data_IF_369030160750
#
_entry.id   IF_369030160750
#
_cell.length_a   1.000
_cell.length_b   1.000
_cell.length_c   1.000
_cell.angle_alpha   90.00
_cell.angle_beta   90.00
_cell.angle_gamma   90.00
#
_symmetry.space_group_name_H-M   'P 1'
#
loop_
_entity.id
_entity.type
_entity.pdbx_description
1 polymer ?
#
# COMPACT_ATOMS: atom_id res chain seq x y z
N UNK A 1 -41.01 -7.06 -6.79
CA UNK A 1 -39.59 -5.98 -6.85
C UNK A 1 -38.75 -6.51 -6.93
N UNK A 2 -37.97 -7.68 -8.17
CA UNK A 2 -36.98 -8.26 -7.61
C UNK A 2 -35.86 -7.16 -7.59
N UNK A 3 -34.84 -6.97 -6.37
CA UNK A 3 -33.78 -6.37 -6.35
C UNK A 3 -33.19 -6.74 -7.16
N UNK A 4 -32.19 -6.11 -8.15
CA UNK A 4 -31.38 -6.20 -9.08
C UNK A 4 -29.99 -6.59 -8.29
N UNK A 5 -29.79 -7.80 -7.51
CA UNK A 5 -28.91 -8.02 -6.59
C UNK A 5 -27.47 -8.31 -7.44
N UNK A 6 -26.76 -7.34 -8.46
CA UNK A 6 -25.54 -7.51 -8.83
C UNK A 6 -24.31 -7.61 -7.60
N UNK A 7 -24.16 -8.81 -7.51
CA UNK A 7 -22.56 -9.44 -6.81
C UNK A 7 -21.45 -8.27 -6.36
N UNK A 8 -21.99 -8.18 -5.38
CA UNK A 8 -20.81 -6.89 -4.77
C UNK A 8 -19.35 -6.92 -5.36
N UNK A 9 -19.05 -6.37 -5.89
CA UNK A 9 -17.45 -6.61 -6.84
C UNK A 9 -16.44 -5.97 -6.11
N UNK A 10 -16.51 -4.93 -4.97
CA UNK A 10 -15.76 -4.53 -4.42
C UNK A 10 -15.64 -4.53 -2.46
N UNK A 11 -14.88 -5.10 -2.22
CA UNK A 11 -14.47 -5.37 0.03
C UNK A 11 -13.70 -4.84 0.37
N UNK A 12 -13.84 -3.69 1.39
CA UNK A 12 -12.81 -3.39 1.94
C UNK A 12 -12.86 -3.68 3.95
N UNK A 13 -11.89 -3.42 4.24
CA UNK A 13 -11.78 -4.36 5.56
C UNK A 13 -10.56 -4.07 6.25
N UNK A 14 -10.73 -3.87 7.39
CA UNK A 14 -9.20 -4.36 8.41
C UNK A 14 -9.57 -4.97 9.02
N UNK A 15 -8.10 -5.69 9.85
CA UNK A 15 -7.52 -6.55 10.62
C UNK A 15 -8.55 -6.35 12.30
N UNK A 16 -9.05 -4.88 12.64
CA UNK A 16 -9.28 -4.51 13.50
C UNK A 16 -11.26 -5.04 13.72
N UNK A 17 -11.93 -4.93 12.47
CA UNK A 17 -13.07 -5.24 12.18
C UNK A 17 -13.17 -7.12 12.41
N UNK A 18 -12.30 -7.70 11.79
CA UNK A 18 -11.86 -9.06 11.93
C UNK A 18 -11.81 -9.13 13.34
N UNK A 19 -10.86 -8.96 14.03
CA UNK A 19 -10.59 -8.90 15.68
C UNK A 19 -12.46 -9.02 16.62
N UNK A 20 -12.86 -7.86 16.16
CA UNK A 20 -14.04 -7.65 16.52
C UNK A 20 -15.31 -8.67 16.40
N UNK A 21 -15.05 -9.08 14.74
CA UNK A 21 -16.33 -9.69 14.74
C UNK A 21 -15.99 -11.21 14.85
N UNK A 22 -14.85 -11.68 14.96
CA UNK A 22 -14.44 -13.20 15.53
C UNK A 22 -14.05 -13.22 17.16
N UNK A 23 -14.18 -12.21 17.59
CA UNK A 23 -13.89 -12.26 19.16
C UNK A 23 -12.72 -12.64 19.19
N UNK A 24 -11.73 -12.18 18.50
CA UNK A 24 -10.31 -12.87 18.80
C UNK A 24 -9.23 -12.31 19.45
N UNK A 25 -8.50 -12.26 20.16
CA UNK A 25 -7.55 -11.70 21.00
C UNK A 25 -6.03 -11.82 20.74
N UNK A 26 -5.07 -10.86 20.03
CA UNK A 26 -3.98 -11.47 19.51
C UNK A 26 -3.03 -10.49 20.13
N UNK A 27 -3.36 -9.78 21.61
CA UNK A 27 -2.14 -10.00 22.79
C UNK A 27 -1.14 -10.92 23.00
N UNK A 28 0.11 -10.48 23.41
CA UNK A 28 0.95 -11.29 23.89
C UNK A 28 1.64 -12.30 22.66
N UNK A 29 1.08 -12.39 21.56
CA UNK A 29 1.48 -13.45 20.89
C UNK A 29 2.30 -12.63 19.89
N UNK A 30 3.97 -13.65 19.33
CA UNK A 30 4.70 -13.02 18.31
C UNK A 30 3.82 -12.41 17.31
N UNK A 31 4.49 -11.48 16.08
CA UNK A 31 4.19 -11.23 15.03
C UNK A 31 3.92 -11.88 13.93
N UNK A 32 4.80 -12.99 13.98
CA UNK A 32 4.05 -14.04 13.03
C UNK A 32 2.81 -14.46 13.41
N UNK A 33 2.51 -15.41 14.78
CA UNK A 33 1.70 -15.63 14.64
C UNK A 33 0.30 -14.59 15.00
N UNK A 34 0.53 -13.34 15.00
CA UNK A 34 -0.48 -12.26 15.09
C UNK A 34 -0.84 -11.94 13.47
N UNK A 35 0.16 -11.90 12.73
CA UNK A 35 -0.28 -12.02 11.05
C UNK A 35 -0.98 -12.98 10.51
N UNK A 36 -0.32 -14.12 11.03
CA UNK A 36 -1.63 -16.07 10.71
C UNK A 36 -2.27 -16.04 10.58
N UNK A 37 -2.82 -15.58 12.23
CA UNK A 37 -4.15 -14.82 12.76
C UNK A 37 -5.12 -14.23 12.00
N UNK A 38 -4.72 -13.25 11.77
CA UNK A 38 -5.49 -12.19 10.72
C UNK A 38 -5.68 -12.32 9.46
N UNK A 39 -4.92 -13.43 8.80
CA UNK A 39 -5.05 -13.86 7.63
C UNK A 39 -5.73 -14.86 7.59
N UNK A 40 -6.01 -15.88 8.57
CA UNK A 40 -7.12 -16.92 9.10
C UNK A 40 -8.32 -16.38 8.55
N UNK A 41 -8.36 -15.32 9.74
CA UNK A 41 -9.67 -14.37 10.25
C UNK A 41 -10.52 -13.57 8.49
N UNK A 42 -9.42 -13.26 7.68
CA UNK A 42 -9.53 -12.56 6.54
C UNK A 42 -10.02 -13.50 5.63
N UNK A 43 -9.04 -14.93 5.73
CA UNK A 43 -9.75 -16.10 4.67
C UNK A 43 -11.36 -16.39 5.07
N UNK A 44 -11.93 -16.57 6.13
CA UNK A 44 -13.04 -16.69 6.71
C UNK A 44 -14.05 -16.19 6.07
N UNK A 45 -13.70 -14.48 6.29
CA UNK A 45 -14.60 -13.67 5.77
C UNK A 45 -14.71 -12.86 4.73
N UNK A 46 -13.24 -13.49 3.72
CA UNK A 46 -13.96 -13.57 2.59
C UNK A 46 -14.78 -14.53 1.91
N UNK A 47 -14.30 -15.89 2.46
CA UNK A 47 -15.34 -16.51 1.92
C UNK A 47 -16.89 -16.59 2.56
N UNK A 48 -17.14 -15.92 3.50
CA UNK A 48 -18.55 -15.33 3.75
C UNK A 48 -18.76 -14.17 2.78
N UNK A 49 -17.96 -13.83 2.23
CA UNK A 49 -19.01 -12.72 1.09
C UNK A 49 -18.53 -13.26 -0.25
N UNK A 50 -18.02 -14.55 -0.63
CA UNK A 50 -18.13 -14.84 -1.71
C UNK A 50 -16.48 -14.47 -2.70
N UNK A 51 -15.75 -13.98 -1.85
CA UNK A 51 -14.30 -13.55 -1.90
C UNK A 51 -13.41 -14.29 -1.22
N UNK A 52 -12.05 -14.12 -2.40
CA UNK A 52 -11.07 -15.17 -2.05
C UNK A 52 -9.70 -14.41 -1.75
N UNK A 53 -8.96 -14.94 -1.76
CA UNK A 53 -7.00 -14.49 -1.68
C UNK A 53 -7.01 -13.55 -2.64
N UNK A 54 -7.88 -14.15 -3.92
CA UNK A 54 -6.62 -13.62 -5.43
C UNK A 54 -7.65 -12.81 -5.57
N UNK A 55 -8.61 -12.62 -5.03
CA UNK A 55 -9.62 -11.62 -5.04
C UNK A 55 -9.00 -10.22 -4.19
N UNK A 56 -7.93 -10.26 -3.23
CA UNK A 56 -7.24 -9.15 -2.67
C UNK A 56 -6.23 -8.46 -3.87
N UNK A 57 -6.39 -7.05 -4.26
CA UNK A 57 -5.40 -6.00 -5.00
C UNK A 57 -4.38 -5.54 -3.95
N UNK A 58 -4.90 -4.62 -3.00
CA UNK A 58 -4.27 -3.57 -2.42
C UNK A 58 -4.35 -4.10 -0.63
N UNK A 59 -3.10 -4.46 -0.09
CA UNK A 59 -2.72 -4.46 1.33
C UNK A 59 -1.88 -3.25 1.73
N UNK A 60 -2.42 -2.84 2.95
CA UNK A 60 -1.76 -1.61 4.12
C UNK A 60 -1.59 -2.28 5.01
N UNK A 61 -0.10 -2.51 5.68
CA UNK A 61 0.44 -2.78 6.66
C UNK A 61 1.02 -1.74 8.02
N UNK A 62 0.16 -1.89 9.37
CA UNK A 62 0.65 -0.78 10.08
C UNK A 62 1.52 -1.62 11.08
N UNK A 63 2.35 -1.38 11.91
CA UNK A 63 3.13 -2.17 12.98
C UNK A 63 3.45 -1.14 13.74
N UNK A 64 3.77 -1.82 14.96
CA UNK A 64 4.35 -0.80 16.26
C UNK A 64 6.12 -1.32 16.50
N UNK A 65 6.62 -2.17 14.85
CA UNK A 65 8.09 -2.32 15.38
C UNK A 65 7.96 -2.48 14.04
N UNK A 66 8.93 -1.90 12.97
CA UNK A 66 9.27 -1.49 11.79
C UNK A 66 10.35 -3.11 11.25
N UNK A 67 11.26 -3.08 12.25
CA UNK A 67 12.14 -4.47 12.60
C UNK A 67 11.07 -5.64 12.23
N UNK A 68 10.02 -6.06 12.29
CA UNK A 68 9.50 -7.05 12.30
C UNK A 68 8.85 -6.96 10.54
N UNK A 69 9.29 -6.38 9.69
CA UNK A 69 9.02 -6.24 8.55
C UNK A 69 9.14 -7.64 7.75
N UNK A 70 10.57 -8.11 8.03
CA UNK A 70 10.84 -9.73 7.09
C UNK A 70 10.24 -10.45 7.81
N UNK A 71 9.58 -10.47 8.58
CA UNK A 71 8.70 -11.75 9.68
C UNK A 71 7.40 -11.67 8.77
N UNK A 72 6.64 -10.43 8.69
CA UNK A 72 5.62 -10.15 8.20
C UNK A 72 5.86 -10.71 6.41
N UNK A 73 6.88 -10.26 5.69
CA UNK A 73 6.68 -10.93 4.84
C UNK A 73 7.70 -11.91 4.11
N UNK A 74 7.87 -13.15 5.37
CA UNK A 74 7.81 -14.39 5.34
C UNK A 74 5.94 -14.97 5.64
N UNK A 75 5.31 -14.34 6.53
CA UNK A 75 3.80 -14.82 5.97
C UNK A 75 3.33 -14.12 5.00
N UNK A 76 3.59 -12.93 4.24
CA UNK A 76 2.48 -12.65 3.05
C UNK A 76 2.66 -13.75 2.12
N UNK A 77 4.00 -14.50 2.29
CA UNK A 77 4.66 -15.62 1.48
C UNK A 77 3.41 -16.64 1.56
N UNK A 78 3.32 -16.81 2.36
CA UNK A 78 2.31 -18.39 2.50
C UNK A 78 0.59 -18.07 2.07
N UNK A 79 0.03 -16.85 1.55
CA UNK A 79 -1.02 -16.22 1.44
C UNK A 79 -0.81 -15.92 0.01
N UNK A 80 -0.06 -15.59 -0.32
CA UNK A 80 -0.27 -14.74 -2.04
C UNK A 80 1.52 -15.55 -2.75
N UNK A 81 1.11 -16.34 -4.14
CA UNK A 81 1.53 -17.20 -4.66
C UNK A 81 2.16 -15.85 -6.40
N UNK A 82 3.24 -17.09 -6.68
CA UNK A 82 2.75 -17.10 -8.18
C UNK A 82 3.41 -15.09 -9.32
N UNK A 83 3.89 -14.52 -8.01
CA UNK A 83 4.25 -13.20 -8.54
C UNK A 83 2.55 -12.30 -8.47
N UNK A 84 1.62 -12.80 -7.81
CA UNK A 84 0.24 -12.33 -7.55
C UNK A 84 0.06 -11.41 -6.01
N UNK A 85 1.39 -10.97 -5.38
CA UNK A 85 0.85 -10.20 -4.65
C UNK A 85 0.55 -8.77 -4.75
N UNK A 86 -0.64 -8.48 -3.86
CA UNK A 86 -1.20 -7.25 -3.55
C UNK A 86 -0.24 -6.12 -3.42
N UNK A 87 -0.72 -4.99 -4.29
CA UNK A 87 0.12 -3.87 -4.60
C UNK A 87 -0.01 -3.38 -2.51
N UNK A 88 0.84 -2.68 -2.11
CA UNK A 88 0.88 -2.63 -0.57
C UNK A 88 1.95 -1.75 0.22
N UNK A 89 1.72 -1.43 1.36
CA UNK A 89 3.17 -0.54 1.72
C UNK A 89 3.00 -1.41 3.65
N UNK A 90 4.44 -1.08 3.83
CA UNK A 90 4.34 -1.30 5.65
C UNK A 90 5.31 -0.48 5.99
N UNK A 91 4.51 0.22 7.22
CA UNK A 91 5.01 1.68 7.55
C UNK A 91 4.82 1.11 9.49
N UNK A 92 5.61 2.18 10.09
CA UNK A 92 5.32 2.23 11.85
C UNK A 92 4.74 2.85 11.93
N UNK A 93 4.14 2.94 12.83
CA UNK A 93 2.64 3.90 13.87
C UNK A 93 3.11 3.47 14.92
N UNK A 94 2.72 4.94 15.94
CA UNK A 94 2.49 4.88 17.12
C UNK A 94 0.70 4.61 17.89
N UNK A 95 0.01 5.10 16.56
CA UNK A 95 -1.94 4.99 16.53
C UNK A 95 -1.64 3.79 16.49
N UNK A 96 -1.49 2.91 16.18
CA UNK A 96 -2.11 0.99 16.46
C UNK A 96 -3.23 0.78 17.22
N UNK A 97 -4.42 1.24 17.29
CA UNK A 97 -5.41 0.43 17.84
C UNK A 97 -5.37 -0.51 18.52
N UNK A 98 -6.14 -1.17 20.00
CA UNK A 98 -6.04 -2.14 20.01
C UNK A 98 -4.56 -2.68 20.66
N UNK A 99 -4.23 -3.93 21.09
CA UNK A 99 -3.34 -4.59 21.84
C UNK A 99 -2.63 -5.33 21.26
N UNK A 100 -2.95 -5.62 19.51
CA UNK A 100 -2.07 -6.37 18.55
C UNK A 100 -1.08 -5.09 17.90
N UNK A 101 0.09 -5.85 18.10
CA UNK A 101 1.43 -5.01 16.92
C UNK A 101 1.49 -4.82 15.96
N UNK A 102 0.24 -5.85 14.79
CA UNK A 102 0.00 -4.88 13.84
C UNK A 102 -1.16 -4.78 13.43
N UNK A 103 -1.91 -4.17 12.36
CA UNK A 103 -2.84 -3.96 12.14
C UNK A 103 -2.45 -4.36 9.97
N UNK A 104 -3.61 -4.48 9.38
CA UNK A 104 -4.00 -4.81 8.57
C UNK A 104 -5.09 -4.38 7.75
N UNK A 105 -5.14 -3.52 6.35
CA UNK A 105 -6.38 -2.81 5.85
C UNK A 105 -5.99 -3.76 4.65
N UNK A 106 -7.30 -4.19 3.84
CA UNK A 106 -7.39 -5.29 2.53
C UNK A 106 -8.68 -4.53 1.86
N UNK A 107 -7.89 -4.27 0.43
CA UNK A 107 -9.11 -4.10 -0.48
C UNK A 107 -8.73 -5.56 -1.21
N UNK A 108 -9.95 -5.83 -1.77
CA UNK A 108 -10.16 -6.98 -2.36
C UNK A 108 -11.50 -6.13 -4.04
N UNK A 109 -11.25 -6.95 -4.77
CA UNK A 109 -12.09 -6.73 -5.82
C UNK A 109 -11.88 -8.14 -7.07
N UNK A 110 -13.47 -8.50 -7.07
CA UNK A 110 -13.92 -9.52 -7.78
C UNK A 110 -14.18 -9.25 -9.36
N UNK A 111 -12.88 -9.34 -10.57
CA UNK A 111 -13.22 -9.05 -11.52
C UNK A 111 -11.67 -9.34 -12.49
N UNK A 112 -11.88 -9.13 -13.74
CA UNK A 112 -10.24 -8.67 -14.00
C UNK A 112 -9.50 -7.84 -13.59
N UNK A 113 -8.29 -8.53 -13.41
CA UNK A 113 -7.11 -7.31 -12.70
C UNK A 113 -5.73 -8.02 -13.40
N UNK A 114 -5.16 -7.07 -13.27
CA UNK A 114 -3.48 -7.42 -14.04
C UNK A 114 -2.33 -6.26 -13.04
N UNK A 115 -1.75 -7.52 -12.65
CA UNK A 115 -0.63 -7.21 -11.49
C UNK A 115 0.58 -6.48 -12.78
N UNK A 116 1.14 -5.25 -12.60
CA UNK A 116 2.15 -4.74 -13.30
C UNK A 116 3.56 -5.91 -12.70
N UNK A 117 4.37 -6.39 -13.68
CA UNK A 117 5.12 -7.03 -12.88
C UNK A 117 6.77 -6.06 -13.19
N UNK A 118 7.47 -6.71 -12.09
CA UNK A 118 8.87 -6.23 -12.27
C UNK A 118 9.83 -6.74 -13.06
N UNK A 119 10.36 -6.27 -14.78
CA UNK A 119 10.69 -7.01 -15.30
C UNK A 119 12.91 -7.07 -14.56
N UNK A 120 13.02 -6.38 -13.69
CA UNK A 120 14.29 -6.20 -12.99
C UNK A 120 14.18 -7.62 -11.87
N UNK A 121 15.51 -8.28 -12.04
CA UNK A 121 15.29 -9.45 -11.51
C UNK A 121 15.66 -9.50 -9.92
N UNK A 122 16.35 -7.67 -9.40
CA UNK A 122 16.57 -7.44 -8.12
C UNK A 122 15.41 -7.13 -7.76
N UNK A 123 14.51 -7.23 -7.92
CA UNK A 123 13.47 -6.45 -7.19
C UNK A 123 12.63 -7.46 -6.53
N UNK A 124 13.07 -8.81 -6.77
CA UNK A 124 12.22 -10.05 -5.90
C UNK A 124 12.22 -10.01 -4.45
N UNK A 125 13.09 -9.44 -3.94
CA UNK A 125 12.99 -8.51 -2.29
C UNK A 125 11.85 -8.21 -1.31
N UNK A 126 10.93 -7.61 -2.13
CA UNK A 126 9.31 -6.89 -1.85
C UNK A 126 8.18 -7.48 -2.12
N UNK A 127 7.29 -7.86 -1.49
CA UNK A 127 6.86 -8.74 -1.35
C UNK A 127 5.25 -7.98 -1.90
N UNK A 128 5.36 -7.48 -2.73
CA UNK A 128 4.33 -6.18 -3.25
C UNK A 128 4.66 -6.13 -4.78
N UNK A 129 3.25 -6.01 -5.68
CA UNK A 129 3.34 -5.49 -7.28
C UNK A 129 3.72 -3.57 -7.36
N UNK A 130 5.05 -3.80 -8.00
CA UNK A 130 4.47 -2.61 -8.77
C UNK A 130 3.14 -1.32 -8.43
N UNK A 131 2.49 -2.01 -9.11
CA UNK A 131 1.03 -1.66 -9.61
C UNK A 131 -0.03 -2.82 -10.10
N UNK A 132 -1.25 -2.71 -10.06
CA UNK A 132 -2.54 -3.23 -10.61
C UNK A 132 -3.00 -2.78 -11.44
N UNK A 133 -3.78 -3.29 -11.93
CA UNK A 133 -4.71 -2.32 -13.47
C UNK A 133 -6.13 -3.70 -13.01
N UNK A 134 -7.06 -2.45 -12.36
CA UNK A 134 -8.67 -3.04 -12.37
C UNK A 134 -9.58 -2.17 -13.23
N UNK A 135 -10.47 -3.29 -13.87
CA UNK A 135 -11.19 -2.05 -15.12
C UNK A 135 -10.38 -1.01 -15.98
N UNK A 136 -10.45 -0.12 -15.42
CA UNK A 136 -10.09 1.05 -16.21
C UNK A 136 -9.16 2.22 -15.13
N UNK A 137 -8.34 1.57 -14.22
CA UNK A 137 -7.80 2.05 -13.20
C UNK A 137 -6.70 1.68 -12.72
N UNK A 138 -5.39 2.23 -12.56
CA UNK A 138 -4.52 1.62 -11.97
C UNK A 138 -4.39 2.16 -10.68
N UNK A 139 -3.92 0.91 -9.85
CA UNK A 139 -3.62 1.64 -8.55
C UNK A 139 -1.57 1.16 -8.75
N UNK A 140 -0.74 1.78 -7.78
CA UNK A 140 0.77 1.50 -7.54
C UNK A 140 0.91 1.18 -5.88
N UNK A 141 1.97 0.33 -5.74
CA UNK A 141 2.51 0.42 -4.15
C UNK A 141 2.81 1.42 -3.44
N UNK A 142 3.24 1.71 -2.75
CA UNK A 142 4.10 3.04 -1.71
C UNK A 142 5.73 2.52 -2.77
N UNK A 143 5.86 3.28 -2.89
CA UNK A 143 7.18 3.66 -3.54
C UNK A 143 8.65 4.64 -2.75
N UNK A 144 9.36 4.43 -2.63
CA UNK A 144 10.31 4.97 -1.57
C UNK A 144 11.24 5.35 -2.65
N UNK A 145 11.85 6.07 -2.62
CA UNK A 145 13.37 6.75 -3.47
C UNK A 145 14.66 5.50 -3.43
N UNK A 146 15.13 5.54 -4.34
CA UNK A 146 16.13 4.52 -4.24
C UNK A 146 17.78 5.61 -3.77
N UNK A 147 17.31 6.64 -3.98
CA UNK A 147 18.75 7.01 -3.08
C UNK A 147 18.66 7.00 -1.32
N UNK A 148 18.79 6.50 -1.08
CA UNK A 148 19.27 6.16 0.50
C UNK A 148 19.51 7.60 1.29
N UNK A 149 18.67 8.43 1.96
CA UNK A 149 18.34 9.68 2.30
C UNK A 149 19.60 9.56 3.85
N UNK A 150 20.55 9.69 3.34
CA UNK A 150 21.69 10.00 4.75
C UNK A 150 20.87 10.96 6.37
N UNK A 151 20.08 11.93 6.00
CA UNK A 151 19.37 12.56 6.37
C UNK A 151 18.62 13.17 5.86
N UNK A 152 16.85 13.37 6.57
CA UNK A 152 15.85 14.27 5.84
C UNK A 152 15.56 15.60 6.25
N UNK A 153 16.71 16.56 6.59
CA UNK A 153 17.15 17.41 7.04
C UNK A 153 17.16 18.58 6.33
N UNK A 154 17.09 18.33 5.10
CA UNK A 154 18.03 19.06 3.90
C UNK A 154 16.94 18.73 2.87
N UNK A 155 16.13 20.24 2.69
CA UNK A 155 15.37 20.58 1.84
C UNK A 155 15.75 19.28 0.12
N UNK A 156 16.98 20.34 -0.22
CA UNK A 156 17.25 19.53 -1.76
C UNK A 156 17.34 18.03 -1.98
N UNK A 157 17.96 17.49 -0.93
CA UNK A 157 18.16 15.70 -0.45
C UNK A 157 16.35 15.24 -0.72
N UNK A 158 15.33 15.95 -0.10
CA UNK A 158 14.50 15.49 0.26
C UNK A 158 13.34 15.59 -1.17
N UNK A 159 13.50 17.00 -1.80
CA UNK A 159 12.63 17.17 -3.15
C UNK A 159 13.46 15.79 -4.47
N UNK A 160 14.43 16.09 -3.84
CA UNK A 160 15.42 15.13 -4.87
C UNK A 160 14.41 13.60 -4.73
N UNK A 161 14.64 13.07 -3.27
CA UNK A 161 13.63 11.63 -3.20
C UNK A 161 12.24 11.68 -3.54
N UNK A 162 11.26 13.02 -3.26
CA UNK A 162 10.24 13.36 -3.76
C UNK A 162 10.69 12.41 -5.82
N UNK A 163 11.12 13.51 -6.18
CA UNK A 163 11.69 13.27 -7.79
C UNK A 163 11.63 11.63 -7.93
N UNK A 164 13.00 11.08 -7.62
CA UNK A 164 12.94 9.66 -7.53
C UNK A 164 11.55 8.56 -7.20
N UNK A 165 10.72 8.60 -6.57
CA UNK A 165 9.63 8.26 -6.32
C UNK A 165 8.52 8.78 -7.29
N UNK A 166 8.34 9.95 -7.69
CA UNK A 166 7.70 10.42 -9.04
C UNK A 166 8.09 9.65 -10.35
N UNK A 167 9.50 9.78 -10.38
CA UNK A 167 9.84 9.04 -11.69
C UNK A 167 9.99 7.03 -11.78
N UNK A 168 9.58 6.85 -10.57
CA UNK A 168 9.13 5.31 -10.65
C UNK A 168 7.78 5.27 -10.15
N UNK A 169 6.67 5.74 -9.78
CA UNK A 169 5.70 5.70 -10.10
C UNK A 169 5.37 5.74 -12.04
N UNK A 170 5.80 7.32 -12.40
CA UNK A 170 5.89 7.23 -13.89
C UNK A 170 6.33 5.81 -14.50
N UNK A 171 7.02 5.21 -14.74
CA UNK A 171 7.50 3.59 -14.66
C UNK A 171 6.41 2.76 -14.90
N UNK A 172 5.81 2.85 -13.40
CA UNK A 172 4.81 1.84 -13.30
C UNK A 172 3.57 1.89 -13.87
N UNK A 173 2.94 3.12 -14.06
CA UNK A 173 2.29 3.54 -14.57
C UNK A 173 2.25 4.04 -16.40
N UNK A 174 3.63 3.80 -16.79
CA UNK A 174 3.76 3.63 -18.21
C UNK A 174 3.85 2.27 -18.54
N UNK A 175 4.47 1.58 -18.25
CA UNK A 175 4.20 0.12 -18.08
C UNK A 175 2.56 -0.82 -18.03
N UNK A 176 1.73 0.55 -17.40
CA UNK A 176 0.37 -0.05 -17.31
C UNK A 176 -0.29 1.03 -18.29
N UNK A 177 0.21 1.58 -19.11
CA UNK A 177 -0.52 1.73 -20.65
C UNK A 177 -1.26 3.38 -19.95
N UNK A 178 -0.90 3.91 -18.65
CA UNK A 178 -0.92 4.96 -18.46
C UNK A 178 0.26 6.63 -18.09
N UNK A 179 -0.45 7.58 -17.14
CA UNK A 179 0.73 8.63 -16.97
C UNK A 179 0.24 9.29 -16.17
N UNK A 180 1.22 10.01 -15.80
CA UNK A 180 1.13 10.91 -14.12
C UNK A 180 0.00 12.05 -14.77
N UNK A 181 0.02 12.39 -15.66
CA UNK A 181 -1.08 13.64 -15.92
C UNK A 181 -2.57 12.59 -15.97
N UNK A 182 -2.54 11.43 -15.77
CA UNK A 182 -3.95 10.52 -15.50
C UNK A 182 -4.20 10.25 -13.90
N UNK A 183 -3.41 10.61 -13.04
CA UNK A 183 -3.24 10.42 -11.96
C UNK A 183 -4.30 11.26 -10.97
N UNK A 184 -5.02 10.60 -10.49
CA UNK A 184 -6.32 11.52 -9.73
C UNK A 184 -5.86 11.85 -8.07
N UNK A 185 -5.27 10.51 -7.59
CA UNK A 185 -5.35 10.61 -5.82
C UNK A 185 -3.57 10.27 -5.48
N UNK A 186 -2.43 10.86 -4.96
CA UNK A 186 -1.63 10.39 -4.29
C UNK A 186 -1.68 10.19 -2.61
N UNK A 187 -1.12 9.23 -2.27
CA UNK A 187 -0.86 9.18 -0.98
C UNK A 187 0.10 9.26 -0.82
N UNK A 188 1.01 10.19 0.19
CA UNK A 188 2.14 10.37 0.60
C UNK A 188 2.72 9.93 2.14
N UNK A 189 3.25 9.44 2.16
CA UNK A 189 3.90 8.83 3.64
C UNK A 189 5.25 9.30 4.54
N UNK A 190 4.71 10.09 5.30
CA UNK A 190 6.02 11.34 5.78
C UNK A 190 6.49 10.54 7.38
N UNK A 191 7.43 10.44 7.21
CA UNK A 191 8.24 10.77 8.96
C UNK A 191 8.36 12.19 8.84
N UNK A 192 8.52 13.05 8.80
CA UNK A 192 8.75 13.99 8.70
C UNK A 192 7.80 15.19 8.70
N UNK A 193 6.75 16.11 9.20
CA UNK A 193 6.01 16.47 8.93
C UNK A 193 6.43 18.05 8.20
N UNK A 194 7.70 17.99 8.84
CA UNK A 194 8.34 19.44 8.56
C UNK A 194 8.54 19.64 6.86
N UNK A 195 8.63 18.54 6.25
CA UNK A 195 9.10 18.24 4.88
C UNK A 195 7.44 18.31 3.71
N UNK A 196 6.90 18.48 4.56
CA UNK A 196 5.52 19.25 3.74
C UNK A 196 5.37 20.16 3.17
N UNK A 197 6.08 21.23 2.78
CA UNK A 197 6.55 22.28 1.90
C UNK A 197 7.05 21.63 0.81
N UNK A 198 8.36 21.20 1.30
CA UNK A 198 8.97 20.64 -0.02
C UNK A 198 8.64 19.50 -0.94
N UNK A 199 7.41 19.02 -0.53
CA UNK A 199 6.77 17.69 -0.95
C UNK A 199 5.61 18.56 -1.94
N UNK A 200 5.34 19.81 -1.54
CA UNK A 200 4.15 20.26 -2.09
C UNK A 200 5.25 20.85 -3.43
N UNK A 201 6.26 21.85 -3.36
CA UNK A 201 6.98 22.51 -4.36
C UNK A 201 7.17 22.19 -5.25
N UNK A 202 7.37 20.30 -5.05
CA UNK A 202 8.15 19.50 -6.06
C UNK A 202 6.55 18.79 -6.51
N UNK A 203 5.30 18.82 -6.05
CA UNK A 203 4.42 18.79 -6.74
C UNK A 203 3.87 19.35 -7.68
N UNK A 204 4.09 21.16 -7.23
CA UNK A 204 3.85 22.43 -7.63
C UNK A 204 4.50 22.46 -8.90
N UNK A 205 5.93 21.82 -9.43
CA UNK A 205 6.88 22.10 -10.39
C UNK A 205 6.60 21.30 -11.11
N UNK A 206 5.94 19.81 -11.11
CA UNK A 206 5.52 18.92 -11.53
C UNK A 206 4.04 19.09 -12.15
N UNK A 207 3.66 20.05 -12.11
CA UNK A 207 2.14 19.97 -12.25
C UNK A 207 0.77 19.07 -11.98
N UNK A 208 1.40 18.84 -10.43
CA UNK A 208 0.52 17.22 -10.05
C UNK A 208 -0.46 17.99 -9.00
N UNK A 209 -0.61 19.40 -8.32
CA UNK A 209 -1.30 19.92 -7.87
C UNK A 209 -2.30 20.81 -8.16
N UNK A 210 -3.08 19.75 -9.21
CA UNK A 210 -3.76 20.78 -10.15
C UNK A 210 -5.36 20.11 -9.96
N UNK A 211 -6.36 20.70 -9.99
CA UNK A 211 -7.74 20.66 -9.69
C UNK A 211 -8.13 18.93 -10.29
N UNK A 212 -9.33 18.54 -9.69
CA UNK A 212 -9.38 16.92 -9.24
C UNK A 212 -8.22 15.54 -9.30
N UNK A 213 -6.89 16.42 -8.97
CA UNK A 213 -5.93 15.44 -7.99
C UNK A 213 -6.05 15.92 -6.33
N UNK A 214 -5.88 14.65 -5.63
CA UNK A 214 -5.58 14.50 -4.43
C UNK A 214 -4.42 14.10 -4.08
N UNK A 215 -3.91 15.07 -3.13
CA UNK A 215 -2.72 14.58 -2.45
C UNK A 215 -2.83 14.35 -0.69
N UNK A 216 -3.56 12.98 -0.57
CA UNK A 216 -3.33 12.71 0.98
C UNK A 216 -1.52 12.54 1.61
N UNK A 217 -2.00 13.07 2.76
CA UNK A 217 -0.53 13.13 3.35
C UNK A 217 -0.85 11.86 4.76
N UNK A 218 -0.34 11.18 5.09
CA UNK A 218 -0.15 10.25 6.01
C UNK A 218 1.26 10.48 6.66
N UNK A 219 0.94 11.07 7.96
CA UNK A 219 2.29 10.95 9.06
C UNK A 219 2.39 9.68 9.50
N UNK A 220 3.80 8.93 9.70
CA UNK A 220 4.24 8.24 9.75
C UNK A 220 5.29 8.06 10.84
N UNK A 221 5.72 6.86 11.91
CA UNK A 221 7.18 6.77 12.48
C UNK A 221 7.85 6.39 12.03
N UNK A 222 8.12 5.05 11.21
CA UNK A 222 9.17 5.02 10.51
C UNK A 222 8.88 3.97 9.38
N UNK A 223 9.71 3.88 8.44
CA UNK A 223 9.72 3.05 7.21
C UNK A 223 10.91 2.29 7.17
N UNK A 224 10.77 1.16 6.69
CA UNK A 224 12.06 0.09 6.37
C UNK A 224 13.28 0.99 5.92
N UNK A 225 14.43 0.41 6.21
CA UNK A 225 15.56 0.78 6.04
C UNK A 225 15.98 2.90 6.65
N UNK A 226 14.77 3.18 7.07
CA UNK A 226 14.88 4.77 7.70
C UNK A 226 14.65 5.38 7.07
N UNK A 227 13.74 5.26 5.62
CA UNK A 227 13.69 5.97 4.56
C UNK A 227 12.65 7.00 5.20
N UNK A 228 12.61 8.24 4.60
CA UNK A 228 11.68 9.35 5.18
C UNK A 228 10.56 9.76 4.67
N UNK A 229 10.31 8.90 3.48
CA UNK A 229 8.86 9.33 2.81
C UNK A 229 9.07 7.53 1.53
N UNK A 230 7.71 7.55 1.44
CA UNK A 230 6.74 6.38 0.23
C UNK A 230 5.77 7.10 -0.19
N UNK A 231 5.45 7.33 -1.65
CA UNK A 231 4.50 7.87 -2.51
C UNK A 231 3.88 6.27 -2.98
N UNK A 232 2.57 6.85 -3.01
CA UNK A 232 1.74 5.56 -3.58
C UNK A 232 0.79 6.87 -4.55
N UNK A 233 0.06 6.38 -5.43
CA UNK A 233 -0.41 6.88 -6.69
C UNK A 233 -2.04 5.95 -6.89
N UNK A 234 -3.21 6.88 -7.39
CA UNK A 234 -4.04 5.39 -8.08
C UNK A 234 -4.15 6.97 -9.66
N UNK A 235 -4.74 5.97 -10.63
CA UNK A 235 -4.38 6.69 -11.97
C UNK A 235 -5.88 6.34 -12.93
N UNK A 236 -6.33 7.19 -13.80
CA UNK A 236 -7.16 6.22 -14.71
C UNK A 236 -6.24 5.97 -16.31
N UNK A 237 -6.81 4.99 -16.67
CA UNK A 237 -6.44 4.13 -17.66
C UNK A 237 -6.27 4.92 -19.03
N UNK A 238 -7.58 5.59 -19.10
CA UNK A 238 -7.96 5.93 -20.31
C UNK A 238 -9.08 7.05 -19.94
#
# INVERSE_FOLDING_TARGET
MTENNQPEKYLFFSSENLIEYFHNNLAEKDIKTQSKRIFEMARVFLSMKEFSFEDIYSIVVMVRDIQSYNMIHEVLKLYFRDNSFPVGIVFQTSELEGSADIEIEFSAFKGDKHFIKVQDTESMSQPFSPGIVIDNYVHSSGISSKVSLISDQNAKDFEDAVEDCLTSLKKTLDQAGTSLEKVYSFIAYLKNMDNLPWLEEVFARNHLNREGVLLEVVKIDQLRDNRSLEISCSAALH
#
